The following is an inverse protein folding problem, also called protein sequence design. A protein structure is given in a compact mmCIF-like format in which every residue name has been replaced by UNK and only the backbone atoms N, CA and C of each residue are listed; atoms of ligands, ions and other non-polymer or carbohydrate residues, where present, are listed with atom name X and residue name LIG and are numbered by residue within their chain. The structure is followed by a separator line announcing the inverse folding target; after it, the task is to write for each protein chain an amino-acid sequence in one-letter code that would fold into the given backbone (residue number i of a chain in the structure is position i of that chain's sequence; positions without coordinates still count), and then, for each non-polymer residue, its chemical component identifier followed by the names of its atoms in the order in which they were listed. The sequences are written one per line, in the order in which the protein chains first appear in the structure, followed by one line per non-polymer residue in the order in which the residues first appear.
data_IF_870405402183
#
_entry.id   IF_870405402183
#
_cell.length_a   1.000
_cell.length_b   1.000
_cell.length_c   1.000
_cell.angle_alpha   90.00
_cell.angle_beta   90.00
_cell.angle_gamma   90.00
#
_symmetry.space_group_name_H-M   'P 1'
#
loop_
_entity.id
_entity.type
_entity.pdbx_description
1 polymer ?
#
# COMPACT_ATOMS: atom_id res chain seq x y z
N UNK A 1 9.19 7.15 -6.43
CA UNK A 1 8.31 7.95 -6.86
C UNK A 1 8.52 8.33 -8.54
N UNK A 2 9.36 9.02 -9.07
CA UNK A 2 9.87 9.03 -10.28
C UNK A 2 9.46 8.11 -11.48
N UNK A 3 9.85 6.56 -10.74
CA UNK A 3 9.74 5.03 -11.37
C UNK A 3 8.18 5.18 -11.84
N UNK A 4 7.41 5.39 -10.58
CA UNK A 4 6.09 4.97 -10.67
C UNK A 4 5.00 6.23 -11.66
N UNK A 5 5.87 8.03 -12.08
CA UNK A 5 5.32 8.64 -12.62
C UNK A 5 5.84 8.02 -14.28
N UNK A 6 7.16 7.46 -14.72
CA UNK A 6 7.06 6.94 -15.56
C UNK A 6 6.13 6.15 -15.98
N UNK A 7 5.14 5.40 -15.12
CA UNK A 7 4.17 4.44 -15.85
C UNK A 7 3.16 5.11 -16.02
N UNK A 8 2.71 6.20 -16.17
CA UNK A 8 1.73 7.21 -16.52
C UNK A 8 1.67 6.97 -18.38
N UNK A 9 3.03 6.76 -18.85
CA UNK A 9 3.18 6.38 -20.10
C UNK A 9 2.62 5.55 -20.97
N UNK A 10 2.22 4.45 -19.76
CA UNK A 10 1.46 3.16 -20.47
C UNK A 10 -0.21 3.94 -20.41
N UNK A 11 -0.34 4.51 -19.71
CA UNK A 11 -1.97 4.68 -19.53
C UNK A 11 -2.94 5.01 -20.90
N UNK A 12 -2.48 5.34 -21.90
CA UNK A 12 -3.16 5.86 -23.10
C UNK A 12 -3.38 4.33 -23.61
N UNK A 13 -2.28 3.05 -23.26
CA UNK A 13 -2.57 1.84 -24.16
C UNK A 13 -3.64 1.09 -23.28
N UNK A 14 -3.58 1.17 -21.97
CA UNK A 14 -4.80 0.56 -21.18
C UNK A 14 -6.12 1.08 -21.03
N UNK A 15 -6.06 1.97 -22.24
CA UNK A 15 -7.94 2.99 -22.19
C UNK A 15 -8.06 3.82 -21.21
N UNK A 16 -7.27 4.03 -20.11
CA UNK A 16 -7.79 4.60 -19.17
C UNK A 16 -6.89 6.12 -19.36
N UNK A 17 -8.40 7.38 -19.04
CA UNK A 17 -8.14 8.71 -19.20
C UNK A 17 -7.66 9.12 -18.07
N UNK A 18 -5.96 9.83 -17.72
CA UNK A 18 -5.95 10.07 -16.29
C UNK A 18 -5.71 11.66 -16.48
N UNK A 19 -6.61 11.93 -16.00
CA UNK A 19 -6.18 13.81 -15.72
C UNK A 19 -5.45 14.31 -14.71
N UNK A 20 -4.59 15.50 -15.02
CA UNK A 20 -3.76 15.99 -14.51
C UNK A 20 -3.88 16.27 -12.98
N UNK A 21 -5.23 16.40 -12.62
CA UNK A 21 -5.92 16.29 -10.81
C UNK A 21 -5.49 15.28 -10.06
N UNK A 22 -5.97 14.19 -11.47
CA UNK A 22 -5.46 12.16 -10.62
C UNK A 22 -3.95 12.25 -10.62
N UNK A 23 -2.98 13.22 -11.56
CA UNK A 23 -1.83 12.55 -11.36
C UNK A 23 -1.00 13.30 -9.87
N UNK A 24 -1.67 15.04 -9.89
CA UNK A 24 -1.45 15.74 -8.58
C UNK A 24 -1.83 15.10 -7.40
N UNK A 25 -2.81 14.29 -7.34
CA UNK A 25 -3.21 13.37 -5.95
C UNK A 25 -2.32 11.83 -6.12
N UNK A 26 -1.97 11.43 -7.21
CA UNK A 26 -1.38 10.11 -6.54
C UNK A 26 0.40 10.25 -6.46
N UNK A 27 0.98 11.72 -6.56
CA UNK A 27 2.28 12.02 -5.74
C UNK A 27 2.26 11.60 -4.52
N UNK A 28 1.41 12.54 -3.76
CA UNK A 28 1.51 12.66 -2.46
C UNK A 28 1.83 10.94 -1.79
N UNK A 29 0.68 10.42 -2.25
CA UNK A 29 -0.19 9.17 -2.28
C UNK A 29 1.41 8.06 -2.32
N UNK A 30 1.41 8.16 -3.42
CA UNK A 30 3.14 7.19 -3.99
C UNK A 30 4.32 8.18 -2.66
N UNK A 31 4.19 9.26 -2.54
CA UNK A 31 5.56 9.83 -1.43
C UNK A 31 5.08 8.78 -0.35
N UNK A 32 3.69 8.71 0.43
CA UNK A 32 3.77 8.42 1.60
C UNK A 32 3.85 6.63 1.28
N UNK A 33 3.52 6.14 0.94
CA UNK A 33 3.96 4.78 0.28
C UNK A 33 4.98 3.85 0.15
N UNK A 34 6.07 4.84 -0.24
CA UNK A 34 7.42 4.16 -0.84
C UNK A 34 7.73 4.71 1.05
N UNK A 35 7.26 6.03 1.14
CA UNK A 35 8.36 6.29 3.05
C UNK A 35 7.63 4.74 3.59
N UNK A 36 6.37 4.52 3.85
CA UNK A 36 6.41 3.45 4.53
C UNK A 36 6.76 1.87 4.39
N UNK A 37 7.06 1.90 2.64
CA UNK A 37 7.96 0.62 2.56
C UNK A 37 9.24 0.78 2.80
N UNK A 38 9.87 1.31 2.72
CA UNK A 38 11.39 2.01 2.62
C UNK A 38 11.16 2.29 4.48
N UNK A 39 10.78 2.68 5.30
CA UNK A 39 10.66 2.48 6.98
C UNK A 39 10.49 0.87 6.92
N UNK A 40 9.71 0.11 6.73
CA UNK A 40 9.44 -1.45 6.55
C UNK A 40 11.50 -2.01 6.39
N UNK A 41 11.42 -1.36 5.17
CA UNK A 41 13.03 -2.16 4.42
C UNK A 41 14.04 -1.51 5.64
N UNK A 42 14.25 -0.37 5.96
CA UNK A 42 15.07 0.33 7.55
C UNK A 42 15.25 -0.96 8.64
N UNK A 43 13.68 -1.04 8.85
CA UNK A 43 14.10 -2.11 10.25
C UNK A 43 14.00 -3.05 10.15
N UNK A 44 14.14 -3.75 8.90
CA UNK A 44 14.56 -5.39 8.42
C UNK A 44 16.05 -5.21 8.20
N UNK A 45 16.62 -3.90 7.86
CA UNK A 45 17.94 -3.47 7.17
C UNK A 45 19.26 -3.81 8.72
N UNK A 46 18.34 -2.73 9.63
CA UNK A 46 18.73 -2.35 11.13
C UNK A 46 18.55 -4.06 11.87
N UNK A 47 18.01 -4.88 11.20
CA UNK A 47 17.48 -6.27 11.90
C UNK A 47 18.18 -6.90 11.59
N UNK A 48 18.87 -7.31 10.20
CA UNK A 48 20.04 -8.09 10.02
C UNK A 48 21.23 -7.86 10.10
N UNK A 49 22.14 -9.37 10.35
CA UNK A 49 23.60 -8.79 10.23
C UNK A 49 24.18 -8.88 9.03
N UNK A 50 23.53 -9.33 7.95
CA UNK A 50 24.15 -9.55 6.45
C UNK A 50 23.28 -9.36 5.58
N UNK A 51 24.15 -8.18 4.64
CA UNK A 51 23.27 -8.08 3.72
C UNK A 51 22.64 -9.42 2.34
N UNK A 52 22.77 -10.26 2.71
CA UNK A 52 22.41 -11.63 1.88
C UNK A 52 21.36 -11.86 2.83
N UNK A 53 21.43 -12.37 4.18
CA UNK A 53 20.16 -12.62 5.49
C UNK A 53 19.07 -11.27 4.44
N UNK A 54 19.12 -9.91 4.16
CA UNK A 54 17.77 -8.82 4.28
C UNK A 54 17.26 -9.31 2.81
N UNK A 55 18.67 -9.46 1.68
CA UNK A 55 17.60 -9.55 0.59
C UNK A 55 17.12 -11.22 0.69
N UNK A 56 17.32 -12.29 1.09
CA UNK A 56 16.35 -13.31 1.13
C UNK A 56 15.21 -12.81 1.99
N UNK A 57 15.29 -12.37 2.96
CA UNK A 57 13.89 -11.92 3.89
C UNK A 57 12.62 -10.86 2.94
N UNK A 58 13.57 -10.08 2.51
CA UNK A 58 12.72 -8.96 1.44
C UNK A 58 11.69 -10.18 0.92
N UNK A 59 12.84 -10.87 -0.30
CA UNK A 59 12.21 -11.39 -1.42
C UNK A 59 10.67 -12.57 -0.57
N UNK A 60 11.31 -12.78 0.47
CA UNK A 60 10.01 -14.30 1.06
C UNK A 60 8.79 -13.17 1.27
N UNK A 61 9.29 -11.67 2.06
CA UNK A 61 8.64 -10.91 2.41
C UNK A 61 7.54 -10.49 1.71
N UNK A 62 8.17 -9.69 0.63
CA UNK A 62 6.94 -8.93 -0.60
C UNK A 62 6.15 -9.76 -1.51
N UNK A 63 6.21 -11.24 -1.70
CA UNK A 63 5.19 -11.91 -2.05
C UNK A 63 4.09 -12.17 -1.11
N UNK A 64 4.01 -12.25 0.09
CA UNK A 64 3.06 -12.59 0.73
C UNK A 64 2.22 -11.06 0.55
N UNK A 65 3.06 -10.07 1.08
CA UNK A 65 2.25 -8.75 1.12
C UNK A 65 1.85 -8.42 -0.08
N UNK A 66 2.29 -8.88 -1.30
CA UNK A 66 1.58 -8.42 -2.62
C UNK A 66 -0.02 -9.22 -2.60
N UNK A 67 0.45 -10.43 -2.28
CA UNK A 67 -1.22 -11.35 -2.69
C UNK A 67 -1.67 -10.79 -1.39
N UNK A 68 -1.64 -10.48 -0.69
CA UNK A 68 -2.52 -9.92 0.34
C UNK A 68 -3.22 -8.63 0.45
N UNK A 69 -2.08 -7.58 -0.82
CA UNK A 69 -2.68 -6.61 -0.88
C UNK A 69 -3.58 -6.00 -1.36
N UNK A 70 -4.39 -6.98 -1.74
CA UNK A 70 -5.95 -6.80 -3.16
C UNK A 70 -5.24 -5.94 -4.53
N UNK A 71 -3.55 -6.63 -4.50
CA UNK A 71 -3.54 -6.26 -5.87
C UNK A 71 -3.50 -7.43 -6.97
N UNK A 72 -3.78 -8.55 -6.42
CA UNK A 72 -3.73 -9.39 -7.52
C UNK A 72 -4.71 -10.29 -7.33
N UNK A 73 -5.70 -10.49 -6.15
CA UNK A 73 -6.48 -10.84 -6.07
C UNK A 73 -7.62 -10.32 -5.65
N UNK A 74 -8.81 -10.17 -5.54
CA UNK A 74 -9.65 -9.34 -4.48
C UNK A 74 -9.54 -10.34 -3.38
N UNK A 75 -10.00 -9.45 -2.17
CA UNK A 75 -10.16 -9.07 -0.74
C UNK A 75 -11.09 -9.23 -0.59
N UNK A 76 -12.48 -9.40 -0.79
CA UNK A 76 -13.55 -9.28 -0.13
C UNK A 76 -14.33 -10.91 -0.03
N UNK A 77 -14.82 -11.67 0.57
CA UNK A 77 -15.24 -12.59 1.56
C UNK A 77 -14.14 -13.46 1.77
N UNK A 78 -13.24 -13.24 2.08
CA UNK A 78 -12.07 -13.80 2.54
C UNK A 78 -12.17 -14.69 4.57
N UNK A 79 -11.76 -15.55 4.64
CA UNK A 79 -11.93 -16.27 5.75
C UNK A 79 -11.59 -15.53 6.77
N UNK A 80 -12.07 -15.47 8.01
CA UNK A 80 -11.42 -14.54 9.65
C UNK A 80 -10.17 -14.91 9.58
N UNK A 81 -9.02 -15.43 9.34
CA UNK A 81 -8.07 -15.40 9.63
C UNK A 81 -6.99 -14.33 8.13
N UNK A 82 -7.50 -15.23 6.72
CA UNK A 82 -6.78 -14.24 5.62
C UNK A 82 -7.28 -12.74 5.87
N UNK A 83 -8.48 -12.51 6.65
CA UNK A 83 -8.86 -10.90 6.52
C UNK A 83 -8.29 -10.36 7.72
N UNK A 84 -7.81 -10.99 8.53
CA UNK A 84 -6.92 -10.18 9.75
C UNK A 84 -5.64 -10.22 9.48
N UNK A 85 -5.00 -11.07 7.88
CA UNK A 85 -3.56 -10.76 7.38
C UNK A 85 -3.54 -9.87 6.41
N UNK A 86 -4.78 -9.43 5.91
CA UNK A 86 -5.15 -8.22 4.82
C UNK A 86 -4.88 -6.96 5.88
N UNK A 87 -5.95 -6.96 6.99
CA UNK A 87 -6.02 -5.47 7.54
C UNK A 87 -4.61 -5.36 8.01
N UNK A 88 -4.07 -6.42 8.74
CA UNK A 88 -2.42 -5.60 9.16
C UNK A 88 -1.78 -5.05 8.09
N UNK A 89 -2.24 -5.70 6.82
CA UNK A 89 -0.50 -5.09 5.72
C UNK A 89 -0.83 -3.68 5.23
N UNK A 90 0.05 -2.92 5.67
CA UNK A 90 -0.12 -1.69 4.67
C UNK A 90 -0.07 -1.42 3.27
N UNK A 91 -0.03 -2.32 2.86
CA UNK A 91 -0.04 -2.55 1.21
C UNK A 91 -1.01 -2.53 1.08
N UNK A 92 -2.35 -2.98 1.40
CA UNK A 92 -3.62 -3.22 1.29
C UNK A 92 -3.89 -1.89 1.15
N UNK A 93 -4.12 -1.20 1.99
CA UNK A 93 -4.43 0.31 2.04
C UNK A 93 -3.77 1.25 0.84
N UNK A 94 -2.64 0.73 0.84
CA UNK A 94 -2.00 1.41 -0.64
C UNK A 94 -2.72 0.95 -1.86
N UNK A 95 -2.95 -0.32 -1.81
CA UNK A 95 -3.44 -0.44 -3.25
C UNK A 95 -4.86 -0.02 -3.18
N UNK A 96 -5.28 -0.12 -2.38
CA UNK A 96 -6.96 0.37 -2.39
C UNK A 96 -7.03 1.66 -2.56
N UNK A 97 -6.10 2.32 -2.04
CA UNK A 97 -6.04 4.40 -2.16
C UNK A 97 -5.89 4.33 -3.58
N UNK A 98 -4.39 3.81 -4.28
CA UNK A 98 -4.00 3.71 -5.53
C UNK A 98 -5.64 3.61 -6.59
N UNK A 99 -6.10 2.84 -6.62
CA UNK A 99 -7.56 2.36 -7.26
C UNK A 99 -8.23 3.44 -6.65
N UNK A 100 -8.45 3.69 -5.73
CA UNK A 100 -9.92 5.12 -5.55
C UNK A 100 -9.12 6.12 -6.23
N UNK A 101 -8.11 6.63 -5.99
CA UNK A 101 -7.64 7.98 -6.81
C UNK A 101 -7.70 7.63 -8.26
N UNK A 102 -7.20 6.53 -9.13
CA UNK A 102 -7.02 6.68 -10.09
C UNK A 102 -8.31 6.02 -11.34
N UNK A 103 -9.43 5.90 -10.05
CA UNK A 103 -10.79 5.08 -10.72
C UNK A 103 -12.09 6.10 -10.39
N UNK A 104 -11.38 7.36 -9.55
CA UNK A 104 -12.00 8.66 -9.51
C UNK A 104 -12.97 7.89 -8.36
N UNK A 105 -13.15 7.06 -7.19
CA UNK A 105 -14.25 6.14 -6.98
C UNK A 105 -15.49 6.90 -6.07
N UNK A 106 -14.89 8.75 -5.77
CA UNK A 106 -16.21 9.76 -5.42
C UNK A 106 -16.92 9.77 -6.19
N UNK A 107 -16.69 9.41 -7.19
CA UNK A 107 -17.86 9.48 -8.71
C UNK A 107 -18.87 8.46 -9.44
N UNK A 108 -18.22 7.77 -8.82
CA UNK A 108 -19.12 6.86 -8.90
C UNK A 108 -20.11 5.93 -8.43
N UNK A 109 -20.92 4.97 -8.72
CA UNK A 109 -22.28 4.86 -8.38
C UNK A 109 -21.88 3.66 -7.56
N UNK A 110 -22.20 3.64 -6.36
CA UNK A 110 -22.11 2.69 -4.81
C UNK A 110 -22.52 1.12 -5.19
N UNK A 111 -23.10 0.98 -6.23
CA UNK A 111 -23.32 -0.22 -7.00
C UNK A 111 -22.01 -0.80 -7.52
N UNK A 112 -21.36 0.35 -8.65
CA UNK A 112 -20.68 0.25 -9.18
C UNK A 112 -18.83 0.01 -9.12
N UNK A 113 -19.00 0.90 -7.98
CA UNK A 113 -17.67 0.99 -6.71
C UNK A 113 -17.54 -0.22 -6.05
N UNK A 114 -18.77 -1.37 -5.70
CA UNK A 114 -18.63 -2.46 -5.08
C UNK A 114 -18.53 -3.65 -6.21
N UNK A 115 -19.05 -2.76 -7.29
CA UNK A 115 -18.40 -4.54 -8.51
C UNK A 115 -16.92 -3.89 -8.35
N UNK A 116 -16.43 -2.86 -9.01
CA UNK A 116 -15.06 -3.05 -8.95
C UNK A 116 -14.10 -3.24 -7.52
N UNK A 117 -14.53 -3.40 -6.75
CA UNK A 117 -13.87 -4.25 -5.13
C UNK A 117 -12.96 -2.44 -4.64
N UNK A 118 -13.88 -1.44 -5.00
CA UNK A 118 -13.13 -0.15 -4.30
C UNK A 118 -13.45 0.11 -2.98
N UNK A 119 -14.23 -0.69 -2.11
CA UNK A 119 -15.26 -0.73 -1.00
C UNK A 119 -14.35 -1.56 0.08
N UNK A 120 -13.44 -1.38 0.25
CA UNK A 120 -12.51 -1.73 1.41
C UNK A 120 -12.85 -2.13 2.72
N UNK A 121 -13.47 -3.01 3.25
CA UNK A 121 -14.04 -3.09 4.39
C UNK A 121 -13.77 -3.89 5.33
N UNK A 122 -12.66 -3.03 6.45
CA UNK A 122 -11.96 -3.73 7.53
C UNK A 122 -12.56 -3.51 8.65
N UNK A 123 -12.77 -4.66 9.67
CA UNK A 123 -13.64 -4.98 10.76
C UNK A 123 -15.20 -4.48 10.22
N UNK A 124 -15.78 -4.77 9.41
CA UNK A 124 -17.09 -4.16 8.88
C UNK A 124 -17.55 -2.48 8.74
N UNK A 125 -16.40 -1.72 8.53
CA UNK A 125 -15.90 -0.35 8.34
C UNK A 125 -15.77 0.01 6.78
N UNK A 126 -16.43 0.67 5.90
CA UNK A 126 -15.57 1.28 4.98
C UNK A 126 -14.67 2.50 5.30
N UNK A 127 -13.83 1.75 5.10
CA UNK A 127 -12.39 2.76 5.01
C UNK A 127 -12.53 3.41 3.89
N UNK A 128 -12.13 5.14 3.91
CA UNK A 128 -12.34 5.98 3.43
C UNK A 128 -10.41 5.99 2.77
N UNK A 129 -10.28 6.77 1.62
CA UNK A 129 -9.08 7.61 1.42
C UNK A 129 -8.10 8.23 2.03
N UNK A 130 -8.80 9.37 3.09
CA UNK A 130 -8.35 9.57 4.40
C UNK A 130 -8.09 8.94 5.47
N UNK A 131 -8.47 7.55 5.60
CA UNK A 131 -8.06 6.86 6.48
C UNK A 131 -7.09 5.70 6.14
N UNK A 132 -6.86 5.24 5.09
CA UNK A 132 -5.72 4.46 4.46
C UNK A 132 -4.95 5.52 4.54
N UNK A 133 -4.65 6.77 4.44
CA UNK A 133 -3.14 7.30 4.12
C UNK A 133 -3.05 7.84 5.39
N UNK A 134 -3.92 7.59 6.32
CA UNK A 134 -3.43 7.75 8.12
C UNK A 134 -3.17 6.78 8.34
N UNK A 135 -3.90 5.77 8.20
CA UNK A 135 -2.93 4.14 8.46
C UNK A 135 -2.15 3.92 7.91
N UNK A 136 -1.51 4.14 6.55
CA UNK A 136 0.16 3.92 6.53
C UNK A 136 0.67 4.80 6.82
N UNK A 137 0.43 6.15 7.07
CA UNK A 137 1.55 7.32 7.78
C UNK A 137 1.62 6.36 9.27
N UNK A 138 0.82 6.07 10.16
CA UNK A 138 0.73 5.81 10.80
C UNK A 138 1.87 4.22 10.81
N UNK A 139 1.76 3.26 10.32
CA UNK A 139 2.40 2.30 10.34
C UNK A 139 3.99 2.73 9.69
N UNK A 140 3.93 3.92 8.52
CA UNK A 140 5.05 4.21 8.35
C UNK A 140 6.03 4.99 9.65
N UNK A 141 5.42 5.73 10.81
CA UNK A 141 5.47 6.29 11.94
C UNK A 141 6.42 5.19 12.88
N UNK A 142 5.74 4.27 12.74
CA UNK A 142 6.01 2.95 13.92
C UNK A 142 7.38 2.41 13.15
N UNK A 143 7.34 1.74 11.89
CA UNK A 143 8.05 1.53 11.76
C UNK A 143 9.71 2.01 11.92
N UNK A 144 9.37 3.46 11.35
CA UNK A 144 10.47 4.10 11.42
C UNK A 144 11.24 4.33 12.80
N UNK A 145 10.50 4.27 14.11
CA UNK A 145 10.81 4.53 14.98
C UNK A 145 11.56 2.93 15.48
N UNK A 146 10.73 2.59 15.62
CA UNK A 146 11.17 0.85 15.49
C UNK A 146 13.06 0.86 15.04
N UNK A 147 13.13 1.09 13.84
CA UNK A 147 14.01 1.42 13.15
C UNK A 147 15.25 1.96 13.70
N UNK A 148 14.88 2.84 14.34
CA UNK A 148 15.97 3.94 14.96
C UNK A 148 16.05 3.62 16.20
N UNK A 149 15.34 3.32 17.25
CA UNK A 149 15.37 2.44 18.45
C UNK A 149 16.37 1.10 17.98
N UNK A 150 15.93 0.35 17.05
CA UNK A 150 16.76 -0.62 16.81
C UNK A 150 18.64 -0.02 16.53
N UNK A 151 18.81 0.45 15.56
CA UNK A 151 19.94 1.36 15.28
C UNK A 151 20.90 1.60 16.90
N UNK A 152 20.06 3.01 17.28
CA UNK A 152 20.60 3.16 18.82
C UNK A 152 20.95 2.48 19.75
N UNK A 153 20.45 1.03 19.59
CA UNK A 153 20.85 0.10 20.29
C UNK A 153 22.08 -0.94 20.16
N UNK A 154 22.21 -0.87 18.69
CA UNK A 154 23.65 -1.74 18.57
C UNK A 154 24.77 -0.92 18.35
N UNK A 155 24.55 0.47 18.55
CA UNK A 155 26.27 1.37 18.94
C UNK A 155 26.05 1.17 20.26
#
# INVERSE_FOLDING_TARGET
VIQGLLMFVFVPFIGLKINLSIMIKLIPAMFLVAFTLSSIGLLLASSLKTSAGFQMIVQILIFPMLFLSGAFFPITGLPAWMNFLVTINPLTYSVDMFKKIILEADKLDPLLRQAMGLNLTVLGHQVTIFNEALFVLICGIIFITLATVKFSRSN
#
